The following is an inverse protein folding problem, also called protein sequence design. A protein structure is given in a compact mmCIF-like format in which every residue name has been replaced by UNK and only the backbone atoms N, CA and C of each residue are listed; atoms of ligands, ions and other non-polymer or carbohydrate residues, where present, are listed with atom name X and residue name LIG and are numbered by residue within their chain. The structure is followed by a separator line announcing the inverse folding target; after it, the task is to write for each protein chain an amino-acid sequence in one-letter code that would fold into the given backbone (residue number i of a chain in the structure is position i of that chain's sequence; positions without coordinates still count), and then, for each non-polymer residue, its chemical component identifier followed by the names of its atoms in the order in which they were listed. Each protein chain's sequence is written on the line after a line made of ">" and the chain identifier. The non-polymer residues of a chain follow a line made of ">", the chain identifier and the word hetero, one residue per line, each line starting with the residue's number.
data_IF_100819532421
#
_entry.id   IF_100819532421
#
_cell.length_a   1.000
_cell.length_b   1.000
_cell.length_c   1.000
_cell.angle_alpha   90.00
_cell.angle_beta   90.00
_cell.angle_gamma   90.00
#
_symmetry.space_group_name_H-M   'P 1'
#
loop_
_entity.id
_entity.type
_entity.pdbx_description
1 polymer ?
#
# COMPACT_ATOMS: atom_id res chain seq x y z
N UNK A 1 -28.50 3.12 20.38
CA UNK A 1 -27.34 3.27 19.45
C UNK A 1 -26.09 3.40 20.19
N UNK A 2 -25.02 2.59 20.41
CA UNK A 2 -23.88 3.05 21.09
C UNK A 2 -23.22 3.39 20.26
N UNK A 3 -22.71 4.87 19.84
CA UNK A 3 -21.84 5.75 19.07
C UNK A 3 -20.74 5.20 19.70
N UNK A 4 -19.79 4.24 19.57
CA UNK A 4 -18.12 4.53 19.92
C UNK A 4 -17.62 5.59 19.07
N UNK A 5 -17.55 6.81 20.16
CA UNK A 5 -16.98 7.76 19.32
C UNK A 5 -15.41 7.58 19.25
N UNK A 6 -15.30 7.30 17.78
CA UNK A 6 -13.83 7.25 17.41
C UNK A 6 -12.91 8.26 17.09
N UNK A 7 -12.30 8.41 17.93
CA UNK A 7 -10.64 8.97 18.37
C UNK A 7 -9.83 8.44 16.77
N UNK A 8 -9.80 9.51 16.34
CA UNK A 8 -8.77 8.81 14.97
C UNK A 8 -7.27 9.22 15.38
N UNK A 9 -7.08 8.08 15.17
CA UNK A 9 -5.23 7.47 16.07
C UNK A 9 -4.19 8.12 14.49
N UNK A 10 -2.70 8.26 15.09
CA UNK A 10 -1.99 8.97 14.11
C UNK A 10 -1.77 8.48 12.81
N UNK A 11 -2.50 7.19 12.15
CA UNK A 11 -2.22 6.85 11.26
C UNK A 11 -3.58 7.54 10.37
N UNK A 12 -4.72 7.44 10.48
CA UNK A 12 -6.01 8.18 10.11
C UNK A 12 -5.74 9.44 9.66
N UNK A 13 -5.22 10.35 10.34
CA UNK A 13 -4.13 11.77 10.40
C UNK A 13 -3.49 11.93 9.47
N UNK A 14 -2.14 11.17 9.05
CA UNK A 14 -1.87 10.62 8.14
C UNK A 14 -2.07 10.29 6.74
N UNK A 15 -3.06 9.41 6.95
CA UNK A 15 -3.82 9.13 5.93
C UNK A 15 -4.74 9.67 5.30
N UNK A 16 -5.61 10.54 5.69
CA UNK A 16 -6.20 11.85 5.32
C UNK A 16 -5.84 12.95 4.83
N UNK A 17 -4.33 13.24 5.38
CA UNK A 17 -2.99 14.25 4.77
C UNK A 17 -3.17 13.67 3.38
N UNK A 18 -3.21 12.93 2.58
CA UNK A 18 -2.89 12.09 1.54
C UNK A 18 -3.63 12.82 0.08
N UNK A 19 -4.03 13.03 -0.77
CA UNK A 19 -4.02 13.25 -2.12
C UNK A 19 -5.43 11.91 -1.87
N UNK A 20 -6.67 12.35 -2.61
CA UNK A 20 -7.82 11.02 -2.28
C UNK A 20 -7.51 10.12 -2.87
N UNK A 21 -6.68 9.97 -3.96
CA UNK A 21 -6.42 9.02 -4.87
C UNK A 21 -5.22 8.47 -4.03
N UNK A 22 -4.18 8.88 -3.35
CA UNK A 22 -3.47 7.68 -2.12
C UNK A 22 -4.09 7.56 -1.19
N UNK A 23 -5.09 7.65 -0.87
CA UNK A 23 -5.93 7.37 1.02
C UNK A 23 -6.44 6.09 0.82
N UNK A 24 -5.70 5.41 1.81
CA UNK A 24 -5.38 3.90 1.94
C UNK A 24 -7.58 3.60 2.72
N UNK A 25 -7.60 2.21 2.66
CA UNK A 25 -8.47 2.17 3.50
C UNK A 25 -8.26 1.47 4.70
N UNK A 26 -8.77 1.95 6.08
CA UNK A 26 -8.79 0.99 7.05
C UNK A 26 -7.85 0.01 7.32
N UNK A 27 -6.76 -0.38 7.46
CA UNK A 27 -7.22 -1.94 8.02
C UNK A 27 -7.75 -2.78 8.82
N UNK A 28 -8.47 -3.34 8.49
CA UNK A 28 -9.07 -4.03 8.72
C UNK A 28 -8.66 -5.67 9.47
N UNK A 29 -8.92 -5.54 11.20
CA UNK A 29 -8.18 -6.82 11.72
C UNK A 29 -9.18 -7.86 11.56
N UNK A 30 -8.61 -9.25 11.47
CA UNK A 30 -9.42 -10.78 10.93
C UNK A 30 -9.82 -10.42 12.04
N UNK A 31 -11.08 -11.45 11.81
CA UNK A 31 -12.25 -11.72 12.77
C UNK A 31 -11.72 -12.61 13.57
N UNK A 32 -10.94 -13.72 13.60
CA UNK A 32 -10.42 -14.85 14.76
C UNK A 32 -8.65 -14.45 14.52
N UNK A 33 -8.38 -15.34 15.42
CA UNK A 33 -7.16 -15.43 16.13
C UNK A 33 -6.39 -16.51 14.70
N UNK A 34 -5.77 -15.35 13.76
CA UNK A 34 -4.48 -16.32 12.93
C UNK A 34 -3.28 -16.53 13.49
N UNK A 35 -2.93 -18.02 12.45
CA UNK A 35 -1.52 -18.50 13.32
C UNK A 35 -0.39 -17.51 12.77
N UNK A 36 0.44 -17.67 13.11
CA UNK A 36 1.94 -16.31 12.47
C UNK A 36 1.73 -16.58 11.11
N UNK A 37 2.12 -17.63 10.46
CA UNK A 37 2.13 -17.77 8.83
C UNK A 37 0.87 -17.19 7.96
N UNK A 38 0.22 -17.30 8.74
CA UNK A 38 -1.35 -16.63 8.47
C UNK A 38 -1.39 -15.07 8.18
N UNK A 39 -0.51 -14.91 9.66
CA UNK A 39 -0.49 -13.45 9.73
C UNK A 39 0.40 -12.59 8.98
N UNK A 40 1.94 -13.81 8.59
CA UNK A 40 2.95 -12.98 7.46
C UNK A 40 2.11 -13.08 6.31
N UNK A 41 1.30 -14.19 5.57
CA UNK A 41 0.85 -13.94 4.33
C UNK A 41 -0.36 -12.95 4.36
N UNK A 42 -1.47 -12.70 5.28
CA UNK A 42 -1.89 -11.24 5.53
C UNK A 42 -1.54 -9.96 5.13
N UNK A 43 -0.05 -10.05 6.12
CA UNK A 43 0.88 -8.68 6.10
C UNK A 43 1.18 -8.71 4.85
N UNK A 44 1.84 -9.58 4.06
CA UNK A 44 2.37 -9.58 2.46
C UNK A 44 1.00 -9.13 1.61
N UNK A 45 -0.05 -9.54 1.87
CA UNK A 45 -0.62 -9.07 0.54
C UNK A 45 -1.15 -7.73 0.89
N UNK A 46 -1.37 -7.85 2.11
CA UNK A 46 -1.78 -6.23 2.56
C UNK A 46 -0.49 -5.47 1.95
N UNK A 47 0.56 -5.77 2.43
CA UNK A 47 1.96 -5.05 1.22
C UNK A 47 1.82 -4.56 0.03
N UNK A 48 1.65 -5.71 -0.53
CA UNK A 48 1.15 -5.46 -2.15
C UNK A 48 0.10 -4.46 -2.42
N UNK A 49 -1.29 -4.01 -1.85
CA UNK A 49 -2.13 -3.72 -2.21
C UNK A 49 -1.98 -2.38 -2.29
N UNK A 50 -0.96 -2.13 -0.63
CA UNK A 50 -0.29 -0.45 -0.81
C UNK A 50 0.26 -0.10 -1.65
N UNK A 51 1.04 -0.83 -3.05
CA UNK A 51 1.76 -0.57 -4.15
C UNK A 51 1.23 0.34 -5.13
N UNK A 52 1.54 1.76 -5.67
CA UNK A 52 1.11 2.32 -6.52
C UNK A 52 2.60 2.24 -7.58
N UNK A 53 1.81 2.38 -9.19
CA UNK A 53 2.71 2.22 -10.40
C UNK A 53 3.05 3.93 -10.56
N UNK A 54 4.11 3.99 -10.90
CA UNK A 54 5.17 5.61 -11.32
C UNK A 54 4.51 5.40 -13.13
N UNK A 55 3.63 6.83 -13.16
CA UNK A 55 3.27 7.12 -14.13
C UNK A 55 4.45 7.21 -15.60
N UNK A 56 5.66 7.72 -15.31
CA UNK A 56 6.99 7.74 -15.99
C UNK A 56 7.73 6.17 -16.46
N UNK A 57 7.75 5.68 -15.73
CA UNK A 57 8.10 3.89 -15.77
C UNK A 57 7.14 3.03 -15.37
N UNK A 58 6.25 3.00 -14.88
CA UNK A 58 5.48 1.45 -14.55
C UNK A 58 6.00 0.83 -13.33
N UNK A 59 7.22 0.96 -12.98
CA UNK A 59 7.68 0.52 -11.48
C UNK A 59 6.14 0.84 -10.34
N UNK A 60 6.07 -0.10 -9.47
CA UNK A 60 4.84 0.21 -8.29
C UNK A 60 6.36 0.23 -7.09
N UNK A 61 5.48 1.26 -6.23
CA UNK A 61 6.38 1.80 -5.26
C UNK A 61 5.41 2.08 -4.01
N UNK A 62 5.92 2.42 -2.55
CA UNK A 62 5.23 2.81 -1.38
C UNK A 62 4.90 4.10 -2.00
N UNK A 63 3.48 5.18 -1.91
CA UNK A 63 3.40 6.13 -1.82
C UNK A 63 4.93 7.51 -1.70
N UNK A 64 4.96 7.20 -0.42
CA UNK A 64 6.20 8.10 0.43
C UNK A 64 7.33 8.14 -0.80
N UNK A 65 7.75 6.61 -1.29
CA UNK A 65 9.21 6.27 -1.91
C UNK A 65 8.68 6.64 -3.63
N UNK A 66 7.35 6.90 -3.69
CA UNK A 66 7.32 7.59 -5.05
C UNK A 66 7.38 8.62 -5.40
N UNK A 67 7.10 9.52 -4.49
CA UNK A 67 7.02 10.98 -4.61
C UNK A 67 9.08 11.35 -5.09
N UNK A 68 9.75 10.91 -4.24
CA UNK A 68 11.17 10.41 -4.23
C UNK A 68 11.77 10.11 -5.54
N UNK A 69 11.10 9.26 -6.09
CA UNK A 69 11.53 8.37 -7.11
C UNK A 69 10.49 9.20 -8.54
N UNK A 70 9.65 9.92 -8.59
CA UNK A 70 9.20 10.38 -9.29
C UNK A 70 10.03 11.89 -9.93
N UNK A 71 10.65 12.18 -8.94
CA UNK A 71 11.61 13.48 -9.15
C UNK A 71 13.13 13.18 -9.90
N UNK A 72 13.13 12.05 -9.92
CA UNK A 72 14.51 11.29 -10.43
C UNK A 72 14.21 10.42 -11.99
N UNK A 73 12.61 10.11 -11.83
CA UNK A 73 12.44 9.26 -12.59
C UNK A 73 11.97 9.56 -14.16
N UNK A 74 12.69 9.34 -15.24
CA UNK A 74 13.27 9.52 -16.70
C UNK A 74 11.84 8.63 -17.77
N UNK A 75 10.91 9.16 -18.22
CA UNK A 75 10.11 8.27 -19.23
C UNK A 75 10.79 7.30 -19.69
N UNK A 76 10.09 5.97 -19.16
CA UNK A 76 10.50 5.19 -19.91
C UNK A 76 9.88 4.74 -21.27
N UNK A 77 10.51 4.56 -22.28
CA UNK A 77 9.44 4.24 -23.90
C UNK A 77 9.40 2.73 -23.14
N UNK A 78 8.22 2.52 -23.49
CA UNK A 78 7.48 0.94 -22.53
C UNK A 78 8.67 -0.22 -23.12
N UNK A 79 8.69 -0.43 -21.91
CA UNK A 79 9.46 -1.83 -21.24
C UNK A 79 8.68 -2.61 -21.11
N UNK A 80 8.24 -4.10 -20.91
CA UNK A 80 7.53 -4.64 -20.49
C UNK A 80 7.29 -4.92 -18.92
N UNK A 81 6.36 -4.95 -18.46
CA UNK A 81 6.22 -5.10 -17.19
C UNK A 81 7.20 -6.16 -16.20
N UNK A 82 7.66 -5.65 -15.57
CA UNK A 82 8.79 -6.37 -14.29
C UNK A 82 7.76 -7.41 -13.58
N UNK A 83 8.28 -8.64 -14.02
CA UNK A 83 7.90 -10.26 -13.45
C UNK A 83 6.64 -10.41 -12.50
N UNK A 84 5.90 -10.79 -12.61
CA UNK A 84 5.09 -11.49 -11.58
C UNK A 84 5.94 -11.82 -10.40
N UNK A 85 5.49 -11.22 -8.96
CA UNK A 85 6.13 -11.31 -7.90
C UNK A 85 6.24 -13.47 -8.09
N UNK A 86 6.85 -14.11 -8.31
CA UNK A 86 7.20 -15.60 -8.46
C UNK A 86 7.28 -15.50 -6.60
N UNK A 87 6.33 -16.30 -5.65
CA UNK A 87 6.29 -17.01 -4.48
C UNK A 87 7.69 -17.44 -4.13
N UNK A 88 8.54 -16.80 -3.58
CA UNK A 88 9.51 -17.58 -2.78
C UNK A 88 9.03 -18.28 -1.81
N UNK A 89 8.99 -19.78 -1.65
CA UNK A 89 8.28 -20.90 -0.32
C UNK A 89 9.29 -20.55 -0.03
#
# INVERSE_FOLDING_TARGET
>A
MSFQLYRPNKWDRENANLPAHLQRKRPVKPDHALTKEEWNTYAWESSQANLVPCHNCGRTFYPDRLVVHQRSCKPKEQQPSPIPNTMVS
#
